data_IF_766177526785
#
_entry.id   IF_766177526785
#
_cell.length_a   1.000
_cell.length_b   1.000
_cell.length_c   1.000
_cell.angle_alpha   90.00
_cell.angle_beta   90.00
_cell.angle_gamma   90.00
#
_symmetry.space_group_name_H-M   'P 1'
#
loop_
_entity.id
_entity.type
_entity.pdbx_description
1 polymer ?
#
# COMPACT_ATOMS: atom_id res chain seq x y z
N UNK A 1 -21.03 7.38 7.17
CA UNK A 1 -19.94 7.83 6.13
C UNK A 1 -19.60 8.43 7.51
N UNK A 2 -18.06 8.23 7.65
CA UNK A 2 -17.23 9.53 9.13
C UNK A 2 -17.28 10.50 8.04
N UNK A 3 -17.40 11.68 8.87
CA UNK A 3 -17.10 13.02 8.42
C UNK A 3 -15.78 13.22 8.86
N UNK A 4 -15.03 13.88 7.57
CA UNK A 4 -13.65 13.83 7.79
C UNK A 4 -13.38 15.05 8.85
N UNK A 5 -14.70 16.21 8.75
CA UNK A 5 -14.85 17.18 10.25
C UNK A 5 -14.52 16.58 11.27
N UNK A 6 -14.93 15.68 11.80
CA UNK A 6 -15.37 15.30 12.99
C UNK A 6 -14.05 14.49 13.24
N UNK A 7 -13.33 13.56 12.57
CA UNK A 7 -12.12 12.73 12.53
C UNK A 7 -11.44 14.12 12.80
N UNK A 8 -10.92 15.08 12.09
CA UNK A 8 -10.29 16.05 12.40
C UNK A 8 -10.26 16.62 13.93
N UNK A 9 -11.62 17.13 14.05
CA UNK A 9 -11.55 17.80 15.20
C UNK A 9 -11.29 17.24 16.35
N UNK A 10 -11.99 15.34 16.68
CA UNK A 10 -11.59 14.67 17.42
C UNK A 10 -9.94 14.42 17.29
N UNK A 11 -8.91 14.76 16.34
CA UNK A 11 -7.61 14.51 16.46
C UNK A 11 -7.31 15.67 16.65
N UNK A 12 -7.48 17.31 16.70
CA UNK A 12 -6.87 18.42 17.13
C UNK A 12 -7.35 18.25 18.82
N UNK A 13 -7.93 17.70 19.47
CA UNK A 13 -8.75 17.22 20.61
C UNK A 13 -7.61 16.47 21.38
N UNK A 14 -7.46 15.16 20.58
CA UNK A 14 -6.31 14.67 20.93
C UNK A 14 -5.07 14.64 21.36
N UNK A 15 -4.39 15.75 20.45
CA UNK A 15 -3.15 16.78 20.26
C UNK A 15 -3.14 17.65 21.49
N UNK A 16 -4.04 18.27 21.44
CA UNK A 16 -4.50 19.18 23.02
C UNK A 16 -4.30 18.34 24.14
N UNK A 17 -4.87 17.06 24.71
CA UNK A 17 -5.15 16.36 25.46
C UNK A 17 -3.38 15.95 26.31
N UNK A 18 -2.98 16.09 24.83
CA UNK A 18 -1.10 15.37 25.23
C UNK A 18 -0.38 16.72 25.18
N UNK A 19 -1.09 18.14 25.59
CA UNK A 19 0.04 19.20 25.68
C UNK A 19 0.32 19.52 24.47
N UNK A 20 -0.32 18.94 23.14
CA UNK A 20 0.55 19.93 21.86
C UNK A 20 -0.77 21.45 21.56
N UNK A 21 -0.30 22.76 21.56
CA UNK A 21 -0.69 23.76 21.44
C UNK A 21 -0.88 23.69 19.68
N UNK A 22 -2.45 23.41 19.28
CA UNK A 22 -2.87 23.89 18.03
C UNK A 22 -3.35 25.22 17.99
N UNK A 23 -2.43 26.29 17.13
CA UNK A 23 -3.15 27.54 16.64
C UNK A 23 -2.95 27.85 15.23
N UNK A 24 -3.84 28.53 15.44
CA UNK A 24 -4.21 29.02 13.94
C UNK A 24 -4.31 28.03 12.62
N UNK A 25 -5.47 27.28 12.87
CA UNK A 25 -6.01 26.15 11.54
C UNK A 25 -6.12 27.02 10.53
N UNK A 26 -5.34 26.82 9.42
CA UNK A 26 -5.43 27.67 7.77
C UNK A 26 -6.58 26.40 7.46
N UNK A 27 -6.86 27.36 6.45
CA UNK A 27 -7.88 27.00 5.48
C UNK A 27 -7.76 24.87 5.07
N UNK A 28 -8.43 24.60 5.48
CA UNK A 28 -8.02 22.61 5.62
C UNK A 28 -8.60 22.81 3.57
N UNK A 29 -7.49 21.62 2.94
CA UNK A 29 -8.02 21.62 1.75
C UNK A 29 -8.03 19.77 1.65
N UNK A 30 -9.19 19.00 1.43
CA UNK A 30 -9.23 17.65 1.22
C UNK A 30 -8.82 17.36 -0.41
N UNK A 31 -8.33 15.97 -0.10
CA UNK A 31 -8.35 15.30 -1.66
C UNK A 31 -8.35 13.80 -1.46
N UNK A 32 -9.62 13.43 -2.25
CA UNK A 32 -9.44 11.82 -2.57
C UNK A 32 -8.35 11.42 -2.88
N UNK A 33 -7.45 10.17 -2.19
CA UNK A 33 -6.24 9.60 -2.62
C UNK A 33 -6.76 8.07 -3.58
N UNK A 34 -6.52 8.15 -5.16
CA UNK A 34 -7.08 7.01 -5.08
C UNK A 34 -5.99 5.73 -5.52
N UNK A 35 -6.48 5.00 -4.71
CA UNK A 35 -5.88 3.77 -4.19
C UNK A 35 -5.98 2.75 -5.32
N UNK A 36 -4.78 1.67 -5.60
CA UNK A 36 -4.99 0.58 -6.24
C UNK A 36 -5.41 0.24 -7.99
N UNK A 37 -4.77 1.03 -8.29
CA UNK A 37 -4.61 0.69 -9.52
C UNK A 37 -3.79 -0.60 -10.05
N UNK A 38 -3.90 -2.15 -10.18
CA UNK A 38 -3.12 -3.02 -10.64
C UNK A 38 -2.59 -2.63 -12.56
N UNK A 39 -2.87 -2.04 -12.63
CA UNK A 39 -2.22 -1.55 -14.36
C UNK A 39 -2.31 0.04 -14.41
N UNK A 40 -1.70 0.54 -14.96
CA UNK A 40 -1.48 2.25 -15.44
C UNK A 40 -2.25 2.49 -16.74
N UNK A 41 -2.73 3.88 -15.79
CA UNK A 41 -3.81 4.13 -16.93
C UNK A 41 -3.35 4.65 -18.04
N UNK A 42 -3.80 4.88 -19.61
CA UNK A 42 -4.15 5.22 -20.36
C UNK A 42 -4.59 5.93 -21.51
N UNK A 43 -4.43 6.32 -22.33
CA UNK A 43 -4.83 6.97 -23.54
C UNK A 43 -4.46 6.49 -24.60
N UNK A 44 -4.78 5.31 -25.59
CA UNK A 44 -4.61 4.94 -26.91
C UNK A 44 -4.41 5.52 -27.97
N UNK A 45 -5.46 6.27 -27.86
CA UNK A 45 -5.43 7.26 -28.94
C UNK A 45 -4.71 8.90 -29.04
N UNK A 46 -4.41 9.10 -27.75
CA UNK A 46 -3.08 10.29 -27.56
C UNK A 46 -1.82 9.87 -27.25
N UNK A 47 -1.46 8.78 -27.44
CA UNK A 47 -0.10 8.04 -26.67
C UNK A 47 0.01 8.66 -25.36
N UNK A 48 -1.19 8.55 -24.66
CA UNK A 48 -1.13 9.07 -23.17
C UNK A 48 -0.79 8.28 -22.09
N UNK A 49 0.14 8.13 -21.13
CA UNK A 49 0.25 7.29 -20.42
C UNK A 49 0.56 7.57 -19.38
N UNK A 50 -0.19 7.96 -17.79
CA UNK A 50 -0.50 8.08 -16.74
C UNK A 50 0.17 7.79 -15.52
N UNK A 51 1.13 8.48 -14.96
CA UNK A 51 1.94 7.54 -13.54
C UNK A 51 1.25 8.13 -12.27
N UNK A 52 2.05 7.88 -11.05
CA UNK A 52 1.84 8.10 -9.88
C UNK A 52 -0.16 8.18 -9.70
N UNK A 53 -0.20 9.47 -8.67
CA UNK A 53 -1.86 9.25 -7.80
C UNK A 53 -2.54 9.54 -9.67
N UNK A 54 -2.08 10.52 -10.72
CA UNK A 54 -3.07 10.42 -11.68
C UNK A 54 -3.26 8.76 -12.20
N UNK A 55 -2.33 7.79 -12.02
CA UNK A 55 -3.20 6.49 -12.61
C UNK A 55 -3.28 5.56 -11.21
N UNK A 56 -3.43 5.81 -9.76
CA UNK A 56 -3.83 5.45 -8.51
C UNK A 56 -2.84 4.30 -8.33
N UNK A 57 -1.62 4.93 -8.50
CA UNK A 57 -0.56 4.27 -7.79
C UNK A 57 -0.53 3.98 -6.55
N UNK A 58 -0.75 4.02 -6.06
CA UNK A 58 -1.00 4.35 -4.28
C UNK A 58 -0.85 2.64 -3.70
N UNK A 59 -0.16 2.50 -2.98
CA UNK A 59 -0.27 1.02 -1.79
C UNK A 59 -1.62 1.75 -0.81
N UNK A 60 -2.69 0.72 -1.42
CA UNK A 60 -3.99 0.66 -0.41
C UNK A 60 -4.02 0.44 1.10
N UNK A 61 -2.66 -0.14 1.54
CA UNK A 61 -2.25 -0.27 2.72
C UNK A 61 -1.84 0.98 3.39
N UNK A 62 -0.47 0.95 2.89
CA UNK A 62 0.21 2.74 3.78
C UNK A 62 -0.23 3.71 3.17
N UNK A 63 -0.73 3.85 2.02
CA UNK A 63 -0.89 5.30 1.49
C UNK A 63 0.35 5.52 0.96
N UNK A 64 1.34 4.98 0.83
CA UNK A 64 2.68 5.20 -0.03
C UNK A 64 2.67 4.92 -1.52
N UNK A 65 2.73 6.13 -2.26
CA UNK A 65 2.50 6.11 -4.29
C UNK A 65 3.87 6.71 -4.71
N UNK A 66 5.19 7.46 -3.85
CA UNK A 66 6.23 8.18 -4.12
C UNK A 66 7.02 7.33 -4.99
N UNK A 67 7.60 5.85 -4.47
CA UNK A 67 8.05 4.90 -5.15
C UNK A 67 7.36 4.35 -6.12
N UNK A 68 6.15 3.98 -5.92
CA UNK A 68 5.84 3.55 -7.47
C UNK A 68 5.67 4.65 -8.76
N UNK A 69 5.42 5.94 -8.33
CA UNK A 69 5.11 7.28 -8.99
C UNK A 69 6.79 7.24 -9.54
N UNK A 70 7.58 7.09 -9.19
CA UNK A 70 8.86 7.48 -9.56
C UNK A 70 9.27 5.86 -10.65
N UNK A 71 9.09 4.69 -9.97
CA UNK A 71 9.57 3.31 -10.52
C UNK A 71 8.93 3.56 -12.44
N UNK A 72 7.01 3.91 -12.09
CA UNK A 72 6.43 4.08 -13.69
C UNK A 72 6.83 5.11 -14.57
N UNK A 73 7.83 6.37 -13.91
CA UNK A 73 8.57 7.22 -14.68
C UNK A 73 9.24 6.87 -15.38
N UNK A 74 10.41 6.23 -14.66
CA UNK A 74 11.72 5.20 -15.32
C UNK A 74 11.47 4.18 -16.01
N UNK A 75 10.21 3.17 -15.68
CA UNK A 75 10.11 2.46 -16.98
C UNK A 75 9.44 2.98 -18.05
N UNK A 76 8.52 4.04 -18.04
CA UNK A 76 8.38 4.37 -19.02
C UNK A 76 9.41 5.07 -19.86
N UNK A 77 10.28 6.41 -19.49
CA UNK A 77 11.44 6.61 -20.04
C UNK A 77 11.84 5.28 -20.68
N UNK A 78 12.31 4.35 -19.63
CA UNK A 78 13.02 3.56 -20.69
C UNK A 78 12.65 2.48 -21.44
N UNK A 79 11.56 2.54 -21.29
CA UNK A 79 10.65 2.16 -22.78
C UNK A 79 10.19 2.78 -23.49
N UNK A 80 10.32 4.09 -23.96
CA UNK A 80 9.88 5.17 -24.77
C UNK A 80 10.98 6.13 -25.05
N UNK A 81 12.10 5.77 -24.55
CA UNK A 81 13.28 7.15 -25.23
C UNK A 81 13.67 7.53 -26.03
N UNK A 82 13.88 5.28 -27.08
CA UNK A 82 14.62 5.65 -28.29
C UNK A 82 13.05 5.72 -28.99
N UNK A 83 11.63 5.93 -28.92
CA UNK A 83 10.48 5.90 -29.68
C UNK A 83 9.99 7.18 -30.17
N UNK A 84 10.89 8.11 -29.21
CA UNK A 84 10.04 9.09 -28.83
C UNK A 84 9.81 10.03 -30.30
N UNK A 85 10.90 10.30 -31.08
CA UNK A 85 10.40 10.58 -32.89
C UNK A 85 10.08 9.63 -33.53
N UNK A 86 9.48 8.72 -33.32
CA UNK A 86 8.85 7.65 -33.93
C UNK A 86 7.58 7.18 -33.91
N UNK A 87 6.86 6.83 -35.07
CA UNK A 87 4.90 6.34 -34.63
C UNK A 87 4.86 5.38 -33.84
N UNK A 88 6.14 4.72 -33.82
CA UNK A 88 5.40 3.46 -32.61
C UNK A 88 6.07 3.99 -30.87
N UNK A 89 5.92 5.27 -30.82
CA UNK A 89 5.63 5.40 -29.13
C UNK A 89 4.58 4.39 -28.05
N UNK A 90 3.62 4.13 -28.92
CA UNK A 90 2.37 3.22 -28.21
C UNK A 90 2.98 1.77 -27.86
N UNK A 91 3.76 1.25 -29.00
CA UNK A 91 5.11 0.62 -28.55
C UNK A 91 5.38 -0.18 -27.15
N UNK A 92 6.03 1.53 -27.22
CA UNK A 92 6.74 1.43 -25.73
C UNK A 92 6.34 1.89 -24.66
N UNK A 93 4.41 2.19 -24.74
CA UNK A 93 4.17 2.40 -23.10
C UNK A 93 3.08 1.24 -23.43
N UNK A 94 2.95 0.43 -24.25
CA UNK A 94 2.53 -0.85 -24.11
C UNK A 94 3.45 -1.80 -22.92
N UNK A 95 4.52 -1.72 -23.41
CA UNK A 95 5.69 -2.40 -22.97
C UNK A 95 6.07 -1.95 -21.26
N UNK A 96 5.76 -0.42 -21.19
CA UNK A 96 5.70 0.05 -19.77
C UNK A 96 4.75 -0.53 -19.10
N UNK A 97 3.31 -0.65 -19.65
CA UNK A 97 2.16 -1.06 -18.93
C UNK A 97 2.33 -3.01 -18.64
N UNK A 98 2.95 -3.57 -19.09
CA UNK A 98 3.21 -5.01 -18.88
C UNK A 98 3.96 -5.27 -17.90
N UNK A 99 5.13 -4.17 -18.05
CA UNK A 99 6.60 -4.63 -16.95
C UNK A 99 6.09 -3.62 -16.20
N UNK A 100 5.01 -2.90 -15.86
CA UNK A 100 4.61 -2.20 -14.37
C UNK A 100 3.92 -3.56 -13.69
N UNK A 101 2.46 -3.73 -14.65
CA UNK A 101 2.00 -4.78 -14.06
C UNK A 101 2.41 -5.99 -13.60
N UNK A 102 3.41 -6.43 -14.52
CA UNK A 102 3.94 -7.53 -14.06
C UNK A 102 4.73 -7.30 -12.73
N UNK A 103 5.34 -6.61 -12.19
CA UNK A 103 5.66 -6.06 -11.27
C UNK A 103 5.05 -6.28 -10.12
N UNK A 104 4.17 -5.13 -10.07
CA UNK A 104 3.54 -4.57 -9.16
C UNK A 104 1.95 -5.42 -8.82
N UNK A 105 1.73 -5.95 -9.50
CA UNK A 105 -0.11 -6.58 -9.34
C UNK A 105 -0.29 -7.18 -8.35
N UNK A 106 0.48 -8.35 -8.07
CA UNK A 106 0.61 -9.18 -6.91
C UNK A 106 0.67 -8.40 -5.48
N UNK A 107 1.22 -7.38 -5.95
CA UNK A 107 2.30 -6.66 -4.51
C UNK A 107 0.24 -5.44 -4.34
N UNK A 108 0.07 -5.07 -5.01
CA UNK A 108 -1.22 -4.38 -5.10
C UNK A 108 -2.38 -4.90 -4.62
N UNK A 109 -2.77 -5.88 -5.46
CA UNK A 109 -4.13 -7.11 -5.17
C UNK A 109 -3.50 -7.56 -3.40
N UNK A 110 -2.50 -8.08 -3.16
CA UNK A 110 -1.83 -8.06 -1.87
C UNK A 110 -2.46 -7.51 -0.47
N UNK A 111 -1.97 -6.49 -1.11
CA UNK A 111 -1.84 -5.10 0.15
C UNK A 111 -4.19 -4.95 0.44
N UNK A 112 -4.40 -4.85 -0.62
CA UNK A 112 -5.69 -4.67 -1.10
C UNK A 112 -6.92 -5.39 -0.41
N UNK A 113 -6.08 -6.64 -0.33
CA UNK A 113 -6.88 -7.40 0.46
C UNK A 113 -6.69 -7.20 2.11
N UNK A 114 -5.01 -7.01 2.63
CA UNK A 114 -4.75 -7.07 3.76
C UNK A 114 -5.66 -5.72 4.59
N UNK A 115 -5.98 -4.85 3.33
CA UNK A 115 -6.36 -3.61 3.81
C UNK A 115 -7.80 -4.06 4.20
N UNK A 116 -8.44 -4.73 3.27
CA UNK A 116 -10.15 -5.03 3.43
C UNK A 116 -9.92 -5.72 5.21
N UNK A 117 -9.06 -6.81 5.37
CA UNK A 117 -8.96 -7.67 6.66
C UNK A 117 -8.98 -6.53 8.04
N UNK A 118 -8.37 -5.17 7.77
CA UNK A 118 -7.79 -4.36 8.80
C UNK A 118 -8.84 -3.50 8.47
N UNK A 119 -9.90 -3.73 8.01
CA UNK A 119 -11.40 -2.67 8.42
C UNK A 119 -12.10 -3.17 9.53
N UNK A 120 -11.75 -4.58 9.72
CA UNK A 120 -12.09 -5.03 11.10
C UNK A 120 -11.30 -4.80 12.29
N UNK A 121 -12.14 -4.29 12.71
CA UNK A 121 -11.06 -4.20 14.61
C UNK A 121 -10.85 -5.57 14.68
N UNK A 122 -11.86 -6.34 15.41
CA UNK A 122 -11.14 -7.66 15.69
C UNK A 122 -10.19 -8.29 15.30
N UNK A 123 -10.21 -8.46 13.72
CA UNK A 123 -8.80 -8.86 12.83
C UNK A 123 -7.84 -7.85 13.34
N UNK A 124 -7.58 -6.61 13.21
CA UNK A 124 -6.98 -5.78 13.42
C UNK A 124 -6.35 -5.94 14.91
N UNK A 125 -6.68 -6.01 15.98
CA UNK A 125 -6.20 -6.43 17.16
C UNK A 125 -5.91 -7.98 17.61
N UNK A 126 -6.56 -8.64 16.54
CA UNK A 126 -5.72 -10.33 16.85
C UNK A 126 -4.38 -9.61 15.91
N UNK A 127 -4.05 -9.47 14.38
CA UNK A 127 -3.55 -9.01 13.88
C UNK A 127 -2.12 -8.54 14.42
N UNK A 128 -2.41 -7.19 15.50
CA UNK A 128 -1.33 -6.90 16.25
C UNK A 128 -0.55 -7.84 17.18
N UNK A 129 -2.03 -8.85 18.11
CA UNK A 129 -0.73 -9.50 19.01
C UNK A 129 -0.54 -10.82 18.42
N UNK A 130 -0.70 -10.96 16.78
CA UNK A 130 0.02 -11.95 16.79
C UNK A 130 1.42 -11.44 16.25
N UNK A 131 1.22 -10.52 15.98
CA UNK A 131 2.66 -9.35 15.54
C UNK A 131 3.35 -9.13 16.88
N UNK A 132 2.83 -8.92 18.15
CA UNK A 132 3.57 -7.97 18.97
C UNK A 132 4.40 -9.62 19.57
N UNK A 133 4.18 -10.85 19.18
CA UNK A 133 5.01 -12.34 19.88
C UNK A 133 5.12 -12.43 18.51
N UNK A 134 5.77 -12.33 17.41
CA UNK A 134 6.09 -12.93 16.10
C UNK A 134 6.48 -12.22 15.01
N UNK A 135 8.35 -11.90 15.23
CA UNK A 135 8.58 -11.30 14.53
C UNK A 135 8.75 -11.34 13.36
N UNK A 136 8.55 -13.01 12.81
CA UNK A 136 8.79 -12.65 10.84
C UNK A 136 7.03 -12.35 10.50
N UNK A 137 5.95 -12.38 11.49
CA UNK A 137 4.65 -11.09 10.90
C UNK A 137 5.26 -10.10 10.73
N UNK A 138 5.85 -9.31 11.85
CA UNK A 138 6.03 -8.03 12.17
C UNK A 138 6.94 -7.58 10.94
N UNK A 139 7.57 -8.51 10.05
CA UNK A 139 8.95 -8.51 9.07
C UNK A 139 8.14 -8.37 7.46
N UNK A 140 6.52 -9.45 7.53
CA UNK A 140 6.26 -9.46 6.17
C UNK A 140 5.04 -8.29 6.01
N UNK A 141 4.59 -7.87 7.60
CA UNK A 141 3.76 -6.83 7.22
C UNK A 141 4.47 -5.57 6.66
N UNK A 142 5.73 -5.01 7.81
CA UNK A 142 6.63 -3.83 7.05
C UNK A 142 6.89 -4.33 5.43
N UNK A 143 7.42 -5.07 4.93
CA UNK A 143 7.62 -5.61 3.67
C UNK A 143 6.15 -5.57 2.94
N UNK A 144 5.42 -5.71 3.56
CA UNK A 144 3.87 -5.18 2.54
C UNK A 144 3.56 -4.07 2.47
N UNK A 145 4.38 -3.39 3.94
CA UNK A 145 3.31 -1.65 3.81
C UNK A 145 5.08 -1.38 2.62
N UNK A 146 5.85 -1.40 2.52
CA UNK A 146 7.11 -0.49 2.00
C UNK A 146 7.97 -1.35 1.15
N UNK A 147 7.49 -2.52 0.76
CA UNK A 147 8.78 -3.10 -0.24
C UNK A 147 7.70 -3.36 -1.48
N UNK A 148 8.29 -4.70 -2.01
CA UNK A 148 7.18 -5.30 -2.88
C UNK A 148 6.88 -6.35 -2.98
N UNK A 149 6.54 -7.18 -1.51
CA UNK A 149 6.56 -8.12 -0.80
C UNK A 149 4.73 -8.68 -1.37
N UNK A 150 4.11 -9.65 -1.52
CA UNK A 150 2.84 -9.98 -1.78
C UNK A 150 2.36 -11.65 -1.54
N UNK A 151 1.39 -11.22 -0.80
CA UNK A 151 0.79 -12.71 -0.21
C UNK A 151 0.80 -13.88 -1.40
N UNK A 152 1.62 -15.37 -0.58
CA UNK A 152 1.31 -16.10 -1.14
C UNK A 152 0.55 -16.91 -0.60
N UNK A 153 0.58 -18.15 -0.88
CA UNK A 153 -0.27 -19.56 -0.47
C UNK A 153 0.52 -19.82 1.30
N UNK A 154 1.90 -20.09 1.19
CA UNK A 154 2.29 -20.08 1.87
C UNK A 154 1.87 -19.23 3.45
N UNK A 155 2.81 -17.91 3.36
CA UNK A 155 2.29 -16.82 3.75
C UNK A 155 0.86 -16.75 4.49
N UNK A 156 -0.49 -17.01 3.60
CA UNK A 156 -1.43 -16.96 3.86
C UNK A 156 -1.64 -18.11 5.39
N UNK A 157 -1.23 -18.93 4.97
CA UNK A 157 -0.81 -20.49 5.99
C UNK A 157 -0.22 -20.17 6.74
N UNK A 158 1.09 -19.69 6.77
CA UNK A 158 2.01 -19.01 7.81
C UNK A 158 1.50 -18.37 8.97
N UNK A 159 0.59 -16.80 8.61
CA UNK A 159 0.01 -16.13 9.08
C UNK A 159 -1.41 -16.78 9.44
N UNK A 160 -2.64 -17.66 9.22
CA UNK A 160 -3.72 -17.72 9.28
C UNK A 160 -3.39 -18.70 10.27
N UNK A 161 -2.52 -19.46 10.32
CA UNK A 161 -3.01 -20.72 11.63
C UNK A 161 -2.47 -19.82 12.71
N UNK A 162 -1.44 -19.12 12.91
CA UNK A 162 -0.80 -18.47 14.15
C UNK A 162 -2.30 -17.14 14.14
N UNK A 163 -3.03 -17.11 13.59
CA UNK A 163 -4.70 -15.70 13.97
C UNK A 163 -5.39 -17.61 14.76
N UNK A 164 -5.82 -18.72 14.48
CA UNK A 164 -6.32 -19.39 15.28
C UNK A 164 -5.81 -20.28 16.83
N UNK A 165 -4.27 -20.41 16.92
CA UNK A 165 -4.11 -20.73 17.54
C UNK A 165 -3.94 -19.61 19.08
N UNK A 166 -4.27 -20.21 20.39
CA UNK A 166 -4.58 -19.95 21.55
C UNK A 166 -3.13 -18.88 21.46
N UNK A 167 -2.89 -17.65 22.04
CA UNK A 167 -1.84 -16.95 22.00
C UNK A 167 -0.73 -17.50 23.25
N UNK A 168 -1.45 -17.74 24.08
CA UNK A 168 -0.35 -18.90 25.08
C UNK A 168 0.69 -19.89 24.75
N UNK A 169 0.40 -20.27 23.11
CA UNK A 169 1.20 -20.98 22.42
C UNK A 169 2.05 -20.41 21.59
N UNK A 170 1.82 -19.57 21.37
CA UNK A 170 2.44 -18.35 20.34
C UNK A 170 3.78 -18.09 21.38
N UNK A 171 3.61 -17.54 22.57
CA UNK A 171 5.01 -17.32 23.16
C UNK A 171 5.47 -18.60 24.26
N UNK A 172 5.63 -19.27 23.50
CA UNK A 172 6.62 -20.94 24.19
C UNK A 172 7.32 -20.93 22.81
N UNK A 173 7.20 -20.86 21.63
CA UNK A 173 8.21 -20.99 20.46
C UNK A 173 9.06 -20.23 20.55
N UNK A 174 9.07 -19.11 21.19
CA UNK A 174 10.53 -18.23 21.59
C UNK A 174 11.69 -18.33 22.33
N UNK A 175 10.90 -19.42 23.28
CA UNK A 175 12.14 -20.08 24.53
C UNK A 175 12.74 -21.35 23.67
N UNK A 176 12.59 -21.57 22.94
CA UNK A 176 13.46 -22.58 22.33
C UNK A 176 14.41 -22.50 20.91
N UNK A 177 14.79 -20.92 20.91
CA UNK A 177 15.90 -20.69 20.09
C UNK A 177 16.65 -19.60 20.71
N UNK A 178 16.76 -19.71 21.96
CA UNK A 178 17.93 -18.83 22.23
C UNK A 178 18.80 -19.84 22.76
#
# INVERSE_FOLDING_TARGET
>A
KLDINVLLDNFISELESRGVVVENIRKQKSYLLPFASSRPKRNKKYNIALIGDASSMINPMSGEGIFYGMEAGYLLAKNTHELLDSNMISIGIDKYEKEFTKRFRKHFLSCALARLILQSPFMTKRLLRVASNDQDTIDFVVELLFDEAYLTLKEVFKIGYKFVLPTKLLSLGQKTQS
#
